data_IF_654558712093
#
_entry.id   IF_654558712093
#
_cell.length_a   1.000
_cell.length_b   1.000
_cell.length_c   1.000
_cell.angle_alpha   90.00
_cell.angle_beta   90.00
_cell.angle_gamma   90.00
#
_symmetry.space_group_name_H-M   'P 1'
#
loop_
_entity.id
_entity.type
_entity.pdbx_description
1 polymer ?
#
# COMPACT_ATOMS: atom_id res chain seq x y z
N UNK A 1 9.56 20.97 -3.49
CA UNK A 1 9.71 19.82 -2.66
C UNK A 1 8.31 19.48 -2.65
N UNK A 2 8.55 17.36 -2.63
CA UNK A 2 7.34 16.86 -3.12
C UNK A 2 6.99 15.74 -2.02
N UNK A 3 5.98 15.57 -1.92
CA UNK A 3 5.16 15.06 -0.90
C UNK A 3 5.18 13.51 -1.41
N UNK A 4 5.50 12.69 -0.77
CA UNK A 4 5.53 11.20 -1.33
C UNK A 4 4.75 10.26 -0.04
N UNK A 5 4.47 9.21 -0.36
CA UNK A 5 3.53 7.45 0.15
C UNK A 5 4.57 7.04 0.16
N UNK A 6 5.09 5.88 1.10
CA UNK A 6 6.11 4.70 1.44
C UNK A 6 4.90 3.63 2.01
N UNK A 7 5.02 2.89 1.40
CA UNK A 7 3.95 1.55 1.82
C UNK A 7 4.66 0.22 1.85
N UNK A 8 4.75 -0.66 3.32
CA UNK A 8 6.04 -1.38 3.76
C UNK A 8 4.97 -2.72 2.82
N UNK A 9 5.54 -3.01 2.53
CA UNK A 9 5.18 -4.52 2.07
C UNK A 9 4.41 -5.55 3.15
N UNK A 10 3.40 -6.56 3.16
CA UNK A 10 3.18 -7.51 3.71
C UNK A 10 3.44 -7.31 5.15
N UNK A 11 3.10 -6.36 6.37
CA UNK A 11 3.46 -6.50 8.13
C UNK A 11 2.79 -7.29 8.36
N UNK A 12 2.42 -8.97 8.15
CA UNK A 12 2.01 -9.76 9.33
C UNK A 12 3.20 -9.70 9.82
N UNK A 13 3.51 -9.26 10.68
CA UNK A 13 4.31 -9.01 11.68
C UNK A 13 3.67 -10.09 12.84
N UNK A 14 4.30 -11.50 12.92
CA UNK A 14 4.28 -12.22 13.76
C UNK A 14 4.62 -11.71 15.52
N UNK A 15 4.15 -12.00 16.16
CA UNK A 15 4.26 -11.13 17.26
C UNK A 15 5.81 -10.78 18.48
N UNK A 16 7.04 -10.80 17.25
CA UNK A 16 7.91 -10.63 17.15
C UNK A 16 8.49 -9.30 16.18
N UNK A 17 8.18 -9.01 15.33
CA UNK A 17 8.71 -8.35 14.17
C UNK A 17 7.94 -7.33 14.08
N UNK A 18 6.94 -6.51 14.84
CA UNK A 18 6.79 -5.17 15.33
C UNK A 18 7.32 -4.17 14.75
N UNK A 19 6.86 -2.99 14.00
CA UNK A 19 7.89 -1.90 13.34
C UNK A 19 6.99 -0.73 14.19
N UNK A 20 8.12 -0.18 15.07
CA UNK A 20 7.91 0.86 15.95
C UNK A 20 7.80 2.16 15.04
N UNK A 21 6.61 2.88 14.80
CA UNK A 21 6.10 3.87 14.07
C UNK A 21 7.84 4.98 14.37
N UNK A 22 8.14 5.37 15.28
CA UNK A 22 8.89 6.48 15.58
C UNK A 22 9.89 6.09 15.08
N UNK A 23 10.54 5.09 15.42
CA UNK A 23 12.11 4.45 14.32
C UNK A 23 11.61 4.22 13.08
N UNK A 24 10.59 4.05 12.52
CA UNK A 24 10.66 4.37 11.47
C UNK A 24 10.38 6.04 10.84
N UNK A 25 9.85 6.90 11.58
CA UNK A 25 10.03 8.05 11.03
C UNK A 25 11.61 8.30 11.70
N UNK A 26 12.01 8.29 12.47
CA UNK A 26 13.99 8.81 12.55
C UNK A 26 14.65 8.08 11.68
N UNK A 27 14.31 6.62 11.36
CA UNK A 27 14.84 5.96 9.72
C UNK A 27 14.65 7.03 8.43
N UNK A 28 13.69 7.52 8.93
CA UNK A 28 13.26 7.93 6.89
C UNK A 28 14.24 9.80 7.46
N UNK A 29 14.39 10.20 8.37
CA UNK A 29 14.76 11.67 9.05
C UNK A 29 16.21 11.47 8.82
N UNK A 30 16.84 10.13 9.00
CA UNK A 30 17.99 9.43 8.74
C UNK A 30 18.63 9.73 7.61
N UNK A 31 17.46 9.33 6.65
CA UNK A 31 17.80 9.73 4.98
C UNK A 31 18.07 11.06 4.04
N UNK A 32 17.51 11.79 5.34
CA UNK A 32 17.58 13.30 5.03
C UNK A 32 16.30 13.60 4.47
N UNK A 33 14.84 12.65 4.53
CA UNK A 33 13.62 13.11 4.11
C UNK A 33 13.26 14.11 5.49
N UNK A 34 12.21 14.77 5.23
CA UNK A 34 11.73 15.91 5.71
C UNK A 34 10.23 15.49 6.19
N UNK A 35 9.61 16.17 7.44
CA UNK A 35 8.20 15.97 7.62
C UNK A 35 7.50 14.58 8.32
N UNK A 36 8.44 13.54 8.09
CA UNK A 36 8.07 12.07 8.06
C UNK A 36 6.58 12.05 9.12
N UNK A 37 5.74 11.35 8.58
CA UNK A 37 4.45 10.96 9.37
C UNK A 37 4.37 9.73 9.15
N UNK A 38 3.43 9.28 9.97
CA UNK A 38 2.67 7.83 10.11
C UNK A 38 1.58 7.45 10.04
N UNK A 39 0.62 6.86 9.05
CA UNK A 39 -0.17 6.30 9.60
C UNK A 39 -0.72 4.95 10.46
N UNK A 40 -1.52 4.99 11.50
CA UNK A 40 -1.50 3.47 11.99
C UNK A 40 -0.29 3.06 12.16
N UNK A 41 -0.26 1.53 12.82
CA UNK A 41 0.77 0.81 13.20
C UNK A 41 0.82 -0.17 12.03
N UNK A 42 0.42 0.24 10.85
CA UNK A 42 0.43 -0.37 9.41
C UNK A 42 1.50 -0.11 8.37
N UNK A 43 2.72 0.54 8.90
CA UNK A 43 4.14 0.67 8.09
C UNK A 43 3.26 1.73 6.83
N UNK A 44 2.80 2.80 6.96
CA UNK A 44 2.23 3.68 6.08
C UNK A 44 3.08 4.70 6.26
N UNK A 45 4.09 5.59 5.69
CA UNK A 45 4.86 6.54 6.06
C UNK A 45 4.32 7.76 4.88
N UNK A 46 4.23 8.96 5.45
CA UNK A 46 4.10 10.14 4.47
C UNK A 46 5.90 10.98 4.55
N UNK A 47 6.36 11.31 3.38
CA UNK A 47 7.30 12.48 4.19
C UNK A 47 7.91 13.18 2.95
N UNK A 48 8.28 14.27 2.77
CA UNK A 48 8.33 14.84 1.60
C UNK A 48 10.25 14.91 1.40
N UNK A 49 10.62 15.01 0.32
CA UNK A 49 11.85 14.62 -0.29
C UNK A 49 12.35 15.63 -1.95
N UNK A 50 13.88 15.78 -2.20
CA UNK A 50 13.65 16.40 -3.71
C UNK A 50 12.58 15.69 -4.53
N UNK A 51 12.80 16.50 -5.93
CA UNK A 51 11.98 15.79 -7.03
C UNK A 51 12.81 14.33 -7.41
N UNK A 52 12.71 13.40 -7.72
CA UNK A 52 13.37 12.65 -7.96
C UNK A 52 12.47 11.25 -8.55
N UNK A 53 12.79 10.07 -9.12
CA UNK A 53 12.25 8.91 -9.43
C UNK A 53 12.23 8.04 -8.56
N UNK A 54 10.75 7.37 -8.41
CA UNK A 54 10.46 6.67 -7.61
C UNK A 54 11.25 5.34 -6.68
N UNK A 55 12.06 4.52 -7.72
CA UNK A 55 13.87 3.89 -7.49
C UNK A 55 14.19 4.37 -6.77
N UNK A 56 14.70 5.65 -6.56
CA UNK A 56 15.91 6.61 -6.19
C UNK A 56 14.86 6.81 -5.32
N UNK A 57 13.90 6.38 -4.37
CA UNK A 57 13.26 6.34 -2.84
C UNK A 57 13.24 5.09 -2.57
N UNK A 58 12.63 4.33 -2.95
CA UNK A 58 12.02 3.57 -2.65
C UNK A 58 13.67 2.31 -2.49
N UNK A 59 14.88 2.64 -3.00
CA UNK A 59 16.00 1.44 -2.83
C UNK A 59 16.63 1.74 -1.56
N UNK A 60 17.35 3.30 -1.39
CA UNK A 60 17.65 3.72 0.05
C UNK A 60 16.43 3.83 1.31
N UNK A 61 15.19 3.43 1.05
CA UNK A 61 14.15 3.34 2.30
C UNK A 61 14.20 1.34 2.60
N UNK A 62 14.47 0.97 1.47
CA UNK A 62 14.43 -0.88 1.75
C UNK A 62 16.12 -1.07 2.61
N UNK A 63 17.05 -0.43 2.49
CA UNK A 63 18.29 -0.49 2.54
C UNK A 63 18.44 0.35 3.91
N UNK A 64 18.04 1.21 4.14
CA UNK A 64 18.12 1.71 5.98
C UNK A 64 16.85 0.90 6.75
N UNK A 65 15.99 0.64 6.20
CA UNK A 65 14.82 -0.60 6.71
C UNK A 65 16.02 -1.75 7.32
N UNK A 66 16.28 -2.48 6.40
CA UNK A 66 17.26 -3.46 6.34
C UNK A 66 17.91 -3.43 7.82
N UNK A 67 19.25 -2.34 7.55
CA UNK A 67 20.08 -1.73 8.52
C UNK A 67 19.32 -1.49 9.95
N UNK A 68 17.78 -0.70 9.80
CA UNK A 68 17.51 -0.52 11.42
C UNK A 68 16.68 -1.79 11.73
N UNK A 69 15.86 -2.46 11.27
CA UNK A 69 14.81 -3.64 11.77
C UNK A 69 15.78 -4.89 10.82
N UNK A 70 16.92 -4.92 11.50
CA UNK A 70 17.38 -6.22 10.83
C UNK A 70 16.86 -7.45 9.71
N UNK A 71 16.18 -6.79 9.00
CA UNK A 71 15.41 -7.67 7.77
C UNK A 71 15.01 -6.50 6.57
N UNK A 72 14.71 -7.31 5.34
CA UNK A 72 14.35 -6.69 4.33
C UNK A 72 12.70 -6.82 4.43
N UNK A 73 11.90 -5.53 3.78
CA UNK A 73 10.79 -5.45 3.46
C UNK A 73 10.68 -4.63 1.72
N UNK A 74 9.98 -5.32 1.00
CA UNK A 74 10.02 -4.34 0.45
C UNK A 74 8.99 -3.29 0.34
N UNK A 75 9.24 -2.18 -0.20
CA UNK A 75 8.59 -0.83 0.25
C UNK A 75 8.26 -0.18 -1.24
N UNK A 76 7.11 0.33 -1.42
CA UNK A 76 6.01 0.88 -2.84
C UNK A 76 5.95 2.42 -2.33
N UNK A 77 6.86 2.99 -3.32
CA UNK A 77 6.69 4.54 -2.89
C UNK A 77 5.56 5.34 -4.00
N UNK A 78 4.64 5.82 -3.56
CA UNK A 78 3.73 6.83 -4.81
C UNK A 78 3.76 8.44 -4.33
N UNK A 79 4.07 9.10 -5.59
CA UNK A 79 4.19 10.82 -5.19
C UNK A 79 2.52 10.74 -4.45
N UNK A 80 2.91 12.17 -3.72
CA UNK A 80 1.38 12.31 -3.26
C UNK A 80 0.25 13.12 -4.27
N UNK A 81 0.45 13.40 -5.62
CA UNK A 81 -0.48 13.19 -6.04
C UNK A 81 -1.07 11.93 -7.49
N UNK A 82 -0.29 11.19 -7.14
CA UNK A 82 0.09 10.27 -7.69
C UNK A 82 -0.95 9.61 -6.62
N UNK A 83 -0.93 9.14 -4.78
CA UNK A 83 -2.05 8.82 -4.27
C UNK A 83 -3.13 9.54 -4.00
N UNK A 84 -3.03 10.70 -4.53
CA UNK A 84 -4.65 11.41 -4.37
C UNK A 84 -5.46 11.16 -5.99
N UNK A 85 -4.88 10.84 -6.58
CA UNK A 85 -4.95 10.22 -8.11
C UNK A 85 -5.79 8.87 -7.87
N UNK A 86 -4.91 8.13 -7.22
CA UNK A 86 -5.42 6.62 -6.67
C UNK A 86 -6.60 7.17 -5.99
N UNK A 87 -6.51 7.64 -4.92
CA UNK A 87 -7.79 7.65 -4.51
C UNK A 87 -9.07 8.22 -4.84
N UNK A 88 -8.59 9.32 -5.76
CA UNK A 88 -9.85 9.90 -6.45
C UNK A 88 -10.82 8.49 -6.99
N UNK A 89 -10.02 7.30 -8.25
CA UNK A 89 -10.38 6.40 -8.81
C UNK A 89 -10.92 4.98 -8.86
N UNK A 90 -10.92 5.17 -7.26
CA UNK A 90 -11.82 4.22 -6.17
C UNK A 90 -13.03 3.52 -7.18
N UNK A 91 -13.32 2.12 -7.58
CA UNK A 91 -13.90 1.81 -8.91
C UNK A 91 -15.63 1.59 -7.66
N UNK A 92 -15.42 1.29 -6.26
CA UNK A 92 -15.73 0.72 -5.50
C UNK A 92 -15.91 1.81 -4.43
N UNK A 93 -16.37 2.95 -4.82
CA UNK A 93 -16.35 4.61 -3.89
C UNK A 93 -17.57 4.16 -2.62
N UNK A 94 -19.07 4.03 -3.30
CA UNK A 94 -20.36 4.29 -2.72
C UNK A 94 -19.69 2.92 -1.86
N UNK A 95 -19.33 1.71 -2.10
CA UNK A 95 -19.37 0.68 -1.11
C UNK A 95 -18.26 0.62 0.20
N UNK A 96 -17.61 1.43 -0.42
CA UNK A 96 -16.54 1.95 0.51
C UNK A 96 -16.89 3.07 1.50
N UNK A 97 -17.62 3.82 1.15
CA UNK A 97 -18.29 4.68 2.14
C UNK A 97 -19.33 3.95 2.87
N UNK A 98 -19.57 3.42 2.77
CA UNK A 98 -20.67 2.27 3.14
C UNK A 98 -19.92 1.53 3.99
N UNK A 99 -18.76 1.02 3.94
CA UNK A 99 -17.93 -0.13 5.00
C UNK A 99 -16.66 -0.12 4.47
N UNK A 100 -15.78 0.92 4.77
CA UNK A 100 -14.29 0.88 4.05
C UNK A 100 -13.71 -0.01 4.39
N UNK A 101 -13.93 -1.25 5.38
CA UNK A 101 -13.02 -2.54 5.87
C UNK A 101 -13.65 -3.42 4.31
N UNK A 102 -14.76 -3.30 3.66
CA UNK A 102 -14.65 -4.04 2.28
C UNK A 102 -14.11 -3.60 1.05
N UNK A 103 -13.66 -2.37 1.10
CA UNK A 103 -12.80 -2.18 -0.05
C UNK A 103 -11.14 -2.16 -0.17
N UNK A 104 -10.69 -2.58 -0.89
CA UNK A 104 -9.12 -3.05 -0.22
C UNK A 104 -8.68 -2.33 -1.38
N UNK A 105 -7.19 -2.10 -1.79
CA UNK A 105 -6.49 -1.75 -3.28
C UNK A 105 -5.38 -2.86 -2.72
N UNK A 106 -4.70 -3.49 -3.53
CA UNK A 106 -3.36 -3.91 -3.43
C UNK A 106 -2.79 -3.01 -4.53
N UNK A 107 -1.53 -1.90 -3.68
CA UNK A 107 -0.55 -1.25 -4.65
C UNK A 107 0.40 -1.89 -5.07
N UNK A 108 0.23 -2.23 -6.54
CA UNK A 108 1.62 -2.48 -6.98
C UNK A 108 2.62 -1.86 -7.01
N UNK A 109 4.24 -2.15 -6.90
CA UNK A 109 5.30 -1.77 -7.93
C UNK A 109 5.07 -1.99 -9.09
N UNK A 110 5.25 -2.64 -9.75
CA UNK A 110 4.81 -2.68 -11.09
C UNK A 110 3.43 -2.71 -11.38
N UNK A 111 2.89 -2.72 -12.84
CA UNK A 111 1.32 -2.27 -12.84
C UNK A 111 0.56 -3.46 -13.41
N UNK A 112 0.12 -3.58 -12.77
CA UNK A 112 -0.68 -5.36 -13.36
C UNK A 112 -1.53 -5.24 -14.68
N UNK A 113 -1.66 -6.12 -15.67
CA UNK A 113 -2.36 -6.13 -16.90
C UNK A 113 -3.64 -7.29 -16.29
N UNK A 114 -4.69 -7.12 -16.94
CA UNK A 114 -5.81 -7.46 -17.32
C UNK A 114 -5.87 -9.00 -17.31
N UNK A 115 -4.83 -9.76 -17.80
CA UNK A 115 -4.69 -11.08 -17.70
C UNK A 115 -4.20 -11.82 -16.50
N UNK A 116 -3.45 -10.97 -15.52
CA UNK A 116 -3.09 -11.12 -14.08
C UNK A 116 -4.87 -11.60 -13.19
N UNK A 117 -6.12 -10.76 -13.62
CA UNK A 117 -7.25 -10.41 -13.36
C UNK A 117 -8.18 -11.65 -13.17
N UNK A 118 -7.84 -12.54 -14.77
CA UNK A 118 -8.73 -13.24 -14.92
C UNK A 118 -8.08 -14.53 -14.44
N UNK A 119 -6.93 -14.42 -14.15
CA UNK A 119 -6.49 -15.57 -13.09
C UNK A 119 -7.16 -15.76 -12.14
N UNK A 120 -7.96 -14.74 -11.21
CA UNK A 120 -7.72 -14.20 -10.01
C UNK A 120 -9.58 -14.55 -9.56
N UNK A 121 -10.33 -14.63 -10.86
CA UNK A 121 -11.69 -14.88 -10.80
C UNK A 121 -12.60 -15.92 -10.33
N UNK A 122 -12.13 -17.36 -10.67
CA UNK A 122 -12.29 -18.62 -10.02
C UNK A 122 -11.83 -18.50 -8.50
N UNK A 123 -11.44 -17.14 -7.83
CA UNK A 123 -11.26 -17.41 -6.20
C UNK A 123 -12.10 -16.17 -5.86
N UNK A 124 -12.94 -16.08 -6.47
CA UNK A 124 -14.10 -14.73 -6.41
C UNK A 124 -15.34 -15.76 -6.10
N UNK A 125 -16.05 -16.26 -5.21
CA UNK A 125 -16.58 -17.61 -4.93
C UNK A 125 -17.78 -17.02 -3.88
N UNK A 126 -16.93 -15.75 -3.02
CA UNK A 126 -18.12 -15.19 -2.23
C UNK A 126 -19.34 -13.83 -2.71
N UNK A 127 -18.92 -13.75 -3.73
CA UNK A 127 -19.36 -12.26 -4.34
C UNK A 127 -18.58 -11.24 -4.80
N UNK A 128 -16.90 -11.35 -4.33
CA UNK A 128 -16.05 -10.34 -4.53
C UNK A 128 -15.53 -9.74 -6.01
N UNK A 129 -15.82 -8.45 -6.02
CA UNK A 129 -15.76 -7.83 -7.42
C UNK A 129 -14.00 -7.26 -7.25
N UNK A 130 -13.63 -7.53 -8.79
CA UNK A 130 -12.23 -7.01 -8.95
C UNK A 130 -12.35 -6.06 -9.96
N UNK A 131 -10.95 -4.74 -10.03
CA UNK A 131 -11.19 -3.86 -11.15
C UNK A 131 -9.70 -3.83 -10.75
N UNK A 132 -8.77 -3.39 -11.91
CA UNK A 132 -7.78 -2.79 -12.39
C UNK A 132 -7.68 -1.53 -12.19
N UNK A 133 -6.99 -0.53 -11.98
CA UNK A 133 -7.48 0.78 -12.38
C UNK A 133 -5.59 1.18 -12.02
N UNK A 134 -5.13 1.67 -13.37
CA UNK A 134 -3.91 2.47 -13.25
C UNK A 134 -2.91 1.59 -12.75
N UNK A 135 -3.00 -0.06 -13.16
CA UNK A 135 -2.42 -1.45 -12.53
C UNK A 135 -2.12 -1.92 -11.17
N UNK A 136 -2.93 -0.91 -10.29
CA UNK A 136 -3.82 -0.94 -8.71
C UNK A 136 -4.63 -2.35 -9.11
N UNK A 137 -4.75 -3.15 -8.34
CA UNK A 137 -5.92 -4.15 -8.18
C UNK A 137 -6.91 -3.78 -6.91
N UNK A 138 -7.90 -3.15 -7.29
CA UNK A 138 -9.08 -2.70 -6.12
C UNK A 138 -10.13 -3.90 -6.10
N UNK A 139 -10.19 -4.42 -4.61
CA UNK A 139 -10.82 -5.20 -4.36
C UNK A 139 -12.10 -5.25 -3.45
N UNK A 140 -13.13 -4.92 -4.10
CA UNK A 140 -14.56 -5.23 -2.90
C UNK A 140 -14.85 -6.67 -2.47
N UNK A 141 -14.88 -7.04 -1.13
CA UNK A 141 -15.00 -8.01 -0.53
C UNK A 141 -16.87 -7.80 0.04
N UNK A 142 -17.50 -8.95 -0.65
CA UNK A 142 -18.57 -9.19 0.11
C UNK A 142 -19.04 -9.52 1.62
N UNK A 143 -18.20 -9.63 2.16
CA UNK A 143 -17.75 -9.71 3.42
C UNK A 143 -16.21 -9.34 4.31
N UNK A 144 -15.97 -10.12 5.24
CA UNK A 144 -14.81 -9.80 5.71
C UNK A 144 -13.45 -10.29 5.17
N UNK A 145 -12.30 -9.54 4.52
CA UNK A 145 -11.38 -9.58 3.62
C UNK A 145 -10.23 -10.71 4.32
N UNK A 146 -10.50 -11.05 5.44
CA UNK A 146 -9.66 -12.20 6.29
C UNK A 146 -10.22 -13.52 6.01
N UNK A 147 -11.48 -13.97 5.54
CA UNK A 147 -12.30 -14.89 5.10
C UNK A 147 -12.47 -15.39 3.98
N UNK A 148 -11.86 -14.39 2.95
CA UNK A 148 -11.87 -14.48 1.39
C UNK A 148 -11.04 -15.56 1.04
N UNK A 149 -11.27 -16.43 0.19
CA UNK A 149 -9.81 -17.24 -0.77
C UNK A 149 -9.38 -16.81 -1.55
N UNK A 150 -9.84 -15.47 -1.63
CA UNK A 150 -8.85 -14.33 -2.68
C UNK A 150 -7.64 -13.85 -2.31
N UNK A 151 -7.56 -13.54 -1.20
CA UNK A 151 -6.33 -13.07 -0.21
C UNK A 151 -5.43 -14.47 -0.60
N UNK A 152 -5.17 -15.42 -0.59
CA UNK A 152 -4.53 -16.56 -0.67
C UNK A 152 -3.93 -16.65 -2.11
N UNK A 153 -4.87 -16.08 -2.81
CA UNK A 153 -4.54 -16.52 -4.24
C UNK A 153 -3.54 -15.34 -4.67
N UNK A 154 -3.67 -14.11 -4.17
CA UNK A 154 -2.61 -12.92 -4.10
C UNK A 154 -1.62 -12.82 -3.80
N UNK A 155 -0.65 -13.57 -4.15
CA UNK A 155 0.66 -13.41 -3.70
C UNK A 155 1.48 -12.85 -4.71
N UNK A 156 3.01 -12.81 -4.20
CA UNK A 156 3.88 -11.69 -5.05
C UNK A 156 4.60 -12.82 -6.15
N UNK A 157 4.12 -13.92 -6.15
CA UNK A 157 4.52 -15.60 -7.03
C UNK A 157 3.37 -14.97 -7.99
N UNK A 158 2.11 -14.75 -7.78
CA UNK A 158 1.51 -15.00 -9.37
C UNK A 158 1.38 -13.33 -9.69
N UNK A 159 1.59 -12.05 -8.83
CA UNK A 159 0.81 -10.99 -9.10
C UNK A 159 2.16 -9.82 -9.13
N UNK A 160 3.54 -10.25 -8.65
CA UNK A 160 4.35 -9.35 -8.44
C UNK A 160 4.42 -8.83 -6.96
N UNK A 161 5.66 -7.66 -6.74
CA UNK A 161 5.46 -7.21 -4.99
C UNK A 161 4.06 -6.42 -5.66
N UNK A 162 3.42 -6.01 -4.14
CA UNK A 162 2.30 -5.09 -4.23
C UNK A 162 2.05 -5.64 -2.34
N UNK A 163 1.25 -4.54 -1.77
CA UNK A 163 0.91 -3.90 -0.53
C UNK A 163 -0.39 -3.84 -0.54
N UNK A 164 -1.81 -4.35 0.57
CA UNK A 164 -2.71 -3.84 0.81
C UNK A 164 -3.10 -2.85 1.47
N UNK A 165 -3.89 -2.06 1.45
CA UNK A 165 -4.68 -1.23 1.96
C UNK A 165 -6.34 -1.22 2.04
N UNK A 166 -6.68 -1.06 3.02
CA UNK A 166 -8.37 -0.53 2.71
C UNK A 166 -8.60 0.70 3.07
N UNK A 167 -9.96 0.95 1.83
CA UNK A 167 -9.94 2.38 2.08
C UNK A 167 -10.08 3.44 3.08
N UNK A 168 -9.88 2.77 4.42
CA UNK A 168 -9.63 4.14 5.14
C UNK A 168 -8.33 4.42 5.63
N UNK A 169 -7.70 3.46 4.83
CA UNK A 169 -5.95 3.79 5.20
C UNK A 169 -6.09 4.62 3.64
N UNK A 170 -6.82 4.43 2.66
CA UNK A 170 -6.27 5.35 1.49
C UNK A 170 -7.04 6.74 2.01
N UNK A 171 -8.24 6.74 2.41
CA UNK A 171 -8.46 8.08 2.80
C UNK A 171 -7.67 8.55 3.72
N UNK A 172 -7.25 8.06 4.78
CA UNK A 172 -6.19 8.68 6.04
C UNK A 172 -5.18 9.09 5.05
N UNK A 173 -4.55 8.86 4.41
CA UNK A 173 -2.91 9.02 3.79
C UNK A 173 -3.56 10.10 2.88
N UNK A 174 -4.29 10.28 2.23
CA UNK A 174 -5.25 11.52 1.32
C UNK A 174 -5.37 12.91 2.37
N UNK A 175 -5.71 12.31 2.89
CA UNK A 175 -5.97 14.11 4.10
C UNK A 175 -4.21 14.17 4.48
N UNK A 176 -3.49 13.08 4.95
CA UNK A 176 -2.35 13.25 5.48
C UNK A 176 -1.44 14.35 4.67
N UNK A 177 -1.82 14.14 2.95
CA UNK A 177 -1.09 14.88 1.74
C UNK A 177 -2.06 16.46 1.52
N UNK A 178 -3.36 16.32 2.36
CA UNK A 178 -3.75 18.18 1.72
C UNK A 178 -3.09 19.07 2.92
N UNK A 179 -2.88 20.38 2.38
CA UNK A 179 -1.87 21.58 3.06
C UNK A 179 -2.81 21.46 4.17
#
# INVERSE_FOLDING_TARGET
>A
MSSYVALLYSIVLGAGRRVVMADLREMAEGLGYRSPRTLVATGNLVFEAGQTSIPDLESPLEKAFSETFGRHVDIIVRSGGGWLKLAASNPFRDEGEEDATRVHVRVMRDPLTEAALAGLQRYCVAGERLAIVDGDLWVHFAGKASESKLLGAMTTKRLGIGTFRNWNTVKGLAEMLRP
#
